data_IF_075809680458
#
_entry.id   IF_075809680458
#
_cell.length_a   1.000
_cell.length_b   1.000
_cell.length_c   1.000
_cell.angle_alpha   90.00
_cell.angle_beta   90.00
_cell.angle_gamma   90.00
#
_symmetry.space_group_name_H-M   'P 1'
#
loop_
_entity.id
_entity.type
_entity.pdbx_description
1 polymer ?
#
# COMPACT_ATOMS: atom_id res chain seq x y z
N UNK A 1 -33.58 0.41 4.90
CA UNK A 1 -32.95 -0.56 4.62
C UNK A 1 -31.38 -1.20 3.95
N UNK A 2 -30.58 -1.61 4.63
CA UNK A 2 -29.28 -2.09 4.03
C UNK A 2 -29.03 -1.64 2.37
N UNK A 3 -29.71 -2.38 1.48
CA UNK A 3 -29.76 -2.57 0.19
C UNK A 3 -30.06 -1.26 -0.27
N UNK A 4 -30.65 0.11 -0.02
CA UNK A 4 -30.86 0.86 -0.20
C UNK A 4 -29.15 1.49 -0.17
N UNK A 5 -28.51 1.39 0.54
CA UNK A 5 -27.20 2.29 1.04
C UNK A 5 -25.84 1.34 0.41
N UNK A 6 -26.58 0.49 0.17
CA UNK A 6 -25.34 -0.47 -0.70
C UNK A 6 -25.66 0.07 -2.39
N UNK A 7 -26.85 0.18 -2.78
CA UNK A 7 -26.94 0.86 -4.40
C UNK A 7 -26.73 2.16 -4.67
N UNK A 8 -26.87 2.67 -3.57
CA UNK A 8 -26.21 4.20 -3.14
C UNK A 8 -24.52 4.34 -3.46
N UNK A 9 -23.87 3.40 -2.92
CA UNK A 9 -22.38 3.03 -3.05
C UNK A 9 -22.15 2.93 -4.82
N UNK A 10 -22.93 1.94 -4.70
CA UNK A 10 -22.33 1.02 -6.13
C UNK A 10 -23.06 2.06 -7.14
N UNK A 11 -24.06 2.74 -7.73
CA UNK A 11 -24.20 3.87 -8.34
C UNK A 11 -23.14 4.66 -8.33
N UNK A 12 -22.37 5.52 -7.53
CA UNK A 12 -20.87 6.16 -7.53
C UNK A 12 -19.92 5.34 -7.98
N UNK A 13 -20.06 4.01 -7.54
CA UNK A 13 -18.56 3.33 -7.99
C UNK A 13 -18.79 2.80 -9.72
N UNK A 14 -20.29 2.61 -9.92
CA UNK A 14 -20.35 2.56 -11.53
C UNK A 14 -19.74 3.89 -12.70
N UNK A 15 -20.26 5.09 -11.60
CA UNK A 15 -19.90 6.93 -12.59
C UNK A 15 -18.35 6.65 -12.47
N UNK A 16 -17.69 5.75 -11.59
CA UNK A 16 -15.58 6.24 -11.51
C UNK A 16 -15.55 5.61 -12.71
N UNK A 17 -16.43 3.78 -12.61
CA UNK A 17 -15.63 3.09 -13.62
C UNK A 17 -16.13 3.22 -14.75
N UNK A 18 -17.21 3.79 -15.35
CA UNK A 18 -17.26 4.51 -16.79
C UNK A 18 -15.90 5.72 -16.87
N UNK A 19 -16.33 6.48 -15.84
CA UNK A 19 -14.98 7.79 -16.64
C UNK A 19 -13.94 6.82 -16.08
N UNK A 20 -13.31 6.12 -15.57
CA UNK A 20 -12.05 5.30 -15.85
C UNK A 20 -11.90 4.30 -17.24
N UNK A 21 -13.19 3.86 -17.91
CA UNK A 21 -13.25 3.40 -19.07
C UNK A 21 -13.05 4.20 -20.37
N UNK A 22 -13.59 5.54 -20.21
CA UNK A 22 -13.27 6.46 -20.90
C UNK A 22 -12.23 6.52 -21.21
N UNK A 23 -11.23 6.96 -19.95
CA UNK A 23 -9.86 7.39 -19.74
C UNK A 23 -8.88 6.46 -20.31
N UNK A 24 -9.09 5.10 -19.87
CA UNK A 24 -8.39 4.17 -20.80
C UNK A 24 -8.63 4.22 -22.12
N UNK A 25 -10.12 4.16 -22.56
CA UNK A 25 -10.12 4.16 -24.35
C UNK A 25 -9.75 5.38 -24.80
N UNK A 26 -9.41 6.78 -24.49
CA UNK A 26 -8.86 7.33 -24.48
C UNK A 26 -7.34 7.33 -25.00
N UNK A 27 -6.78 6.90 -23.74
CA UNK A 27 -5.34 6.58 -23.59
C UNK A 27 -4.80 5.50 -24.62
N UNK A 28 -5.45 4.32 -24.82
CA UNK A 28 -5.39 3.61 -25.65
C UNK A 28 -5.79 3.84 -27.59
N UNK A 29 -6.50 4.87 -27.97
CA UNK A 29 -6.69 5.52 -28.95
C UNK A 29 -4.99 6.47 -29.06
N UNK A 30 -5.24 6.94 -28.26
CA UNK A 30 -3.94 7.77 -28.13
C UNK A 30 -2.32 7.16 -28.53
N UNK A 31 -2.19 5.97 -27.73
CA UNK A 31 -1.42 5.05 -28.06
C UNK A 31 -1.22 4.71 -29.14
N UNK A 32 -1.97 4.28 -30.11
CA UNK A 32 -1.93 3.73 -31.07
C UNK A 32 -2.11 4.89 -32.16
N UNK A 33 -2.57 6.18 -32.27
CA UNK A 33 -1.99 7.57 -32.61
C UNK A 33 -0.60 7.95 -32.88
N UNK A 34 -0.42 7.39 -31.59
CA UNK A 34 0.99 7.88 -31.81
C UNK A 34 2.08 7.73 -32.34
N UNK A 35 2.05 6.30 -32.61
CA UNK A 35 3.49 5.62 -33.22
C UNK A 35 3.16 6.30 -35.07
N UNK A 36 2.13 6.70 -35.57
CA UNK A 36 1.68 7.42 -36.61
C UNK A 36 2.33 8.74 -36.71
N UNK A 37 1.53 9.23 -35.56
CA UNK A 37 1.79 11.07 -35.43
C UNK A 37 3.56 11.44 -35.04
N UNK A 38 4.29 10.18 -34.19
CA UNK A 38 5.49 9.98 -34.60
C UNK A 38 6.52 10.30 -35.48
N UNK A 39 5.87 8.98 -36.32
CA UNK A 39 7.15 8.71 -37.78
C UNK A 39 6.56 10.05 -38.81
N UNK A 40 5.19 10.34 -38.81
CA UNK A 40 4.61 11.34 -39.94
C UNK A 40 5.35 13.11 -39.55
N UNK A 41 5.25 13.13 -38.45
CA UNK A 41 6.23 14.39 -37.52
C UNK A 41 7.80 14.11 -37.73
N UNK A 42 8.28 13.05 -38.07
CA UNK A 42 9.82 12.99 -37.59
C UNK A 42 10.45 12.98 -39.47
N UNK A 43 9.46 13.13 -40.36
CA UNK A 43 9.54 12.81 -41.84
C UNK A 43 8.99 13.91 -42.16
N UNK A 44 8.15 14.61 -41.59
CA UNK A 44 7.44 15.92 -41.79
C UNK A 44 8.89 16.56 -41.60
N UNK A 45 9.57 16.82 -40.68
CA UNK A 45 10.77 17.59 -39.85
C UNK A 45 11.91 17.58 -40.85
N UNK A 46 12.12 16.10 -41.07
CA UNK A 46 13.54 15.90 -41.99
C UNK A 46 13.50 16.68 -43.34
N UNK A 47 12.35 16.64 -43.95
CA UNK A 47 12.10 17.40 -45.43
C UNK A 47 12.01 18.69 -45.40
N UNK A 48 11.43 19.25 -43.77
CA UNK A 48 11.38 20.77 -44.04
C UNK A 48 12.31 21.69 -43.40
N UNK A 49 14.09 21.11 -42.88
CA UNK A 49 14.47 21.36 -42.37
C UNK A 49 15.84 21.45 -43.48
N UNK A 50 16.03 21.09 -44.50
CA UNK A 50 16.56 20.91 -45.27
C UNK A 50 16.17 20.67 -46.89
N UNK A 51 15.73 21.52 -47.88
CA UNK A 51 15.78 21.49 -49.35
C UNK A 51 16.51 20.42 -50.13
N UNK A 52 17.79 19.97 -49.26
CA UNK A 52 18.97 18.54 -49.64
C UNK A 52 18.49 17.43 -49.37
N UNK A 53 17.74 17.48 -48.77
CA UNK A 53 17.54 16.13 -47.65
C UNK A 53 16.13 15.73 -48.08
N UNK A 54 16.94 14.84 -49.61
CA UNK A 54 16.14 13.58 -49.66
C UNK A 54 15.75 12.18 -49.00
N UNK A 55 14.63 12.10 -48.56
CA UNK A 55 13.95 11.13 -47.93
C UNK A 55 13.92 9.73 -49.00
N UNK A 56 14.89 8.86 -48.95
CA UNK A 56 15.12 7.31 -49.35
C UNK A 56 14.54 6.88 -48.94
N UNK A 57 14.04 5.56 -49.80
CA UNK A 57 13.06 3.96 -49.20
C UNK A 57 14.22 3.94 -47.84
N UNK A 58 15.42 3.70 -48.25
CA UNK A 58 15.88 2.84 -46.93
C UNK A 58 16.28 3.69 -45.86
N UNK A 59 16.23 5.02 -45.98
CA UNK A 59 16.36 5.92 -44.39
C UNK A 59 14.81 5.94 -43.87
N UNK A 60 13.77 5.64 -44.75
CA UNK A 60 12.18 5.77 -44.72
C UNK A 60 11.82 4.44 -43.45
N UNK A 61 12.34 3.30 -44.19
CA UNK A 61 12.06 1.55 -43.29
C UNK A 61 13.04 1.73 -42.50
N UNK A 62 14.14 1.91 -41.96
CA UNK A 62 15.22 2.13 -40.95
C UNK A 62 14.22 3.07 -39.85
N UNK A 63 13.95 4.15 -40.26
CA UNK A 63 13.23 4.79 -39.30
C UNK A 63 12.05 4.55 -38.78
N UNK A 64 11.40 3.50 -39.86
CA UNK A 64 9.86 2.68 -39.47
C UNK A 64 10.33 1.78 -38.50
N UNK A 65 11.37 1.35 -38.73
CA UNK A 65 11.86 -0.30 -37.87
C UNK A 65 12.47 0.43 -36.11
N UNK A 66 12.98 1.13 -36.66
CA UNK A 66 13.36 1.80 -34.94
C UNK A 66 12.56 2.12 -34.43
N UNK A 67 11.40 3.30 -34.92
CA UNK A 67 10.56 3.52 -34.04
C UNK A 67 9.48 2.47 -33.38
N UNK A 68 9.04 1.13 -34.09
CA UNK A 68 8.88 -0.15 -33.92
C UNK A 68 9.52 -0.90 -32.58
N UNK A 69 10.80 -0.35 -32.27
CA UNK A 69 11.71 -1.20 -31.51
C UNK A 69 11.55 -0.82 -30.03
N UNK A 70 11.93 1.24 -30.48
CA UNK A 70 11.61 1.32 -29.33
C UNK A 70 10.65 1.89 -28.72
N UNK A 71 9.10 1.39 -29.15
CA UNK A 71 7.83 1.48 -28.86
C UNK A 71 7.89 0.71 -27.28
N UNK A 72 8.05 -0.18 -27.37
CA UNK A 72 7.96 -1.28 -26.40
C UNK A 72 8.51 -0.62 -24.87
N UNK A 73 9.57 -0.43 -24.80
CA UNK A 73 10.33 0.45 -23.76
C UNK A 73 9.86 1.64 -23.54
N UNK A 74 9.21 2.70 -23.97
CA UNK A 74 8.45 3.29 -23.64
C UNK A 74 6.89 3.81 -23.38
N UNK A 75 6.84 2.65 -23.78
CA UNK A 75 5.36 2.39 -23.50
C UNK A 75 5.52 1.56 -21.71
N UNK A 76 6.62 0.32 -21.43
CA UNK A 76 6.97 0.37 -20.11
C UNK A 76 7.11 1.05 -19.14
N UNK A 77 7.98 2.14 -19.80
CA UNK A 77 8.88 3.15 -18.73
C UNK A 77 8.01 3.75 -17.55
N UNK A 78 6.60 4.16 -18.21
CA UNK A 78 5.58 4.76 -16.89
C UNK A 78 5.25 3.50 -15.82
N UNK A 79 4.65 2.58 -16.45
CA UNK A 79 4.68 0.78 -15.67
C UNK A 79 5.92 0.81 -14.25
N UNK A 80 7.06 1.29 -14.68
CA UNK A 80 8.01 1.03 -14.12
C UNK A 80 7.79 2.10 -13.01
N UNK A 81 8.18 2.97 -13.15
CA UNK A 81 7.88 4.27 -12.19
C UNK A 81 7.15 4.33 -11.46
N UNK A 82 5.92 3.80 -12.33
CA UNK A 82 4.73 3.48 -11.06
C UNK A 82 4.68 2.69 -10.02
N UNK A 83 5.28 1.45 -10.48
CA UNK A 83 5.94 0.60 -9.39
C UNK A 83 7.06 0.63 -8.61
N UNK A 84 8.07 1.08 -8.83
CA UNK A 84 8.69 1.84 -7.97
C UNK A 84 8.20 2.70 -7.01
N UNK A 85 6.88 3.54 -7.09
CA UNK A 85 6.58 4.50 -6.22
C UNK A 85 5.81 3.55 -5.69
N UNK A 86 5.34 2.78 -5.86
CA UNK A 86 4.37 1.53 -4.95
C UNK A 86 5.42 0.18 -3.46
N UNK A 87 6.57 0.77 -4.68
CA UNK A 87 7.56 -0.50 -4.02
C UNK A 87 8.15 0.55 -2.63
N UNK A 88 8.07 2.00 -2.83
CA UNK A 88 8.62 2.93 -1.67
C UNK A 88 7.76 2.50 -0.92
N UNK A 89 6.48 2.95 -1.33
CA UNK A 89 5.39 3.14 -0.49
C UNK A 89 5.17 1.21 0.85
N UNK A 90 5.46 0.67 -0.14
CA UNK A 90 5.13 -0.65 0.10
C UNK A 90 6.20 -1.15 1.55
N UNK A 91 7.55 -0.73 1.03
CA UNK A 91 8.96 -0.57 1.82
C UNK A 91 8.68 0.08 3.03
N UNK A 92 8.26 1.31 3.10
CA UNK A 92 7.86 2.22 4.34
C UNK A 92 6.76 1.16 4.80
N UNK A 93 6.05 0.53 4.67
CA UNK A 93 4.80 0.36 5.50
C UNK A 93 5.56 -1.42 6.17
N UNK A 94 6.25 -1.88 5.83
CA UNK A 94 6.64 -2.99 6.39
C UNK A 94 8.21 -2.36 7.34
N UNK A 95 8.69 -1.79 7.31
CA UNK A 95 10.01 -1.29 7.37
C UNK A 95 8.90 -0.81 9.12
N UNK A 96 7.86 0.24 8.77
CA UNK A 96 6.99 0.78 10.31
C UNK A 96 6.64 -0.47 10.62
N UNK A 97 5.78 -2.03 10.15
CA UNK A 97 5.07 -2.43 11.03
C UNK A 97 6.27 -3.82 11.96
N UNK A 98 7.66 -3.82 11.06
CA UNK A 98 8.93 -4.14 11.92
C UNK A 98 9.69 -3.49 12.73
N UNK A 99 9.61 -2.36 12.56
CA UNK A 99 9.61 -1.62 14.03
C UNK A 99 9.16 -1.51 14.86
N UNK A 100 7.66 -2.02 14.65
CA UNK A 100 6.59 -1.91 15.89
C UNK A 100 7.30 -2.17 17.18
N UNK A 101 6.73 -1.98 18.06
CA UNK A 101 7.13 -1.67 19.67
C UNK A 101 6.48 -3.17 19.65
N UNK A 102 7.73 -4.83 20.76
CA UNK A 102 7.32 -5.28 20.79
C UNK A 102 7.09 -5.87 22.18
N UNK A 103 6.17 -6.41 22.56
CA UNK A 103 5.94 -7.13 24.05
C UNK A 103 7.18 -7.45 24.56
N UNK A 104 7.51 -7.21 25.79
CA UNK A 104 8.86 -7.22 26.52
C UNK A 104 8.51 -8.77 26.97
N UNK A 105 9.38 -9.99 26.78
CA UNK A 105 8.86 -11.01 27.18
C UNK A 105 9.67 -11.42 28.59
N UNK A 106 10.32 -10.57 29.27
CA UNK A 106 10.82 -10.46 30.88
C UNK A 106 9.65 -9.50 30.93
N UNK A 107 8.35 -9.44 31.20
CA UNK A 107 7.72 -8.77 31.70
C UNK A 107 6.76 -9.83 32.64
N UNK A 108 6.85 -10.84 32.34
CA UNK A 108 6.45 -12.10 33.31
C UNK A 108 7.62 -12.87 33.59
N UNK A 109 7.43 -12.80 35.23
CA UNK A 109 8.83 -13.97 35.54
C UNK A 109 7.86 -15.80 35.96
N UNK A 110 8.80 -16.76 35.01
CA UNK A 110 8.51 -17.76 34.73
C UNK A 110 9.51 -18.76 35.66
N UNK A 111 9.25 -18.19 37.05
CA UNK A 111 10.05 -19.01 38.04
C UNK A 111 9.56 -20.30 38.83
N UNK A 112 9.73 -21.48 38.35
CA UNK A 112 9.82 -22.63 38.86
C UNK A 112 10.29 -22.99 39.93
N UNK A 113 10.74 -22.10 40.62
CA UNK A 113 11.48 -22.13 42.05
C UNK A 113 9.98 -21.73 43.19
N UNK A 114 9.49 -21.18 42.84
CA UNK A 114 8.24 -20.31 43.98
C UNK A 114 7.25 -21.23 44.20
N UNK A 115 6.95 -21.03 45.31
CA UNK A 115 6.03 -22.19 45.62
C UNK A 115 4.32 -21.59 45.42
N UNK A 116 4.56 -20.05 45.31
CA UNK A 116 3.23 -19.44 44.39
C UNK A 116 3.10 -19.53 43.55
N UNK A 117 2.09 -20.11 42.71
CA UNK A 117 1.68 -20.04 41.59
C UNK A 117 1.25 -18.36 40.14
N UNK A 118 0.82 -17.64 41.46
CA UNK A 118 0.17 -16.26 40.78
C UNK A 118 0.63 -15.23 41.82
N UNK A 119 2.09 -14.64 41.81
CA UNK A 119 2.46 -13.03 42.68
C UNK A 119 1.86 -11.76 41.56
N UNK A 120 1.21 -11.04 41.84
CA UNK A 120 1.52 -9.89 41.15
C UNK A 120 1.54 -8.80 42.65
N UNK A 121 2.55 -7.70 42.37
CA UNK A 121 2.85 -6.57 43.35
C UNK A 121 2.71 -5.37 42.54
N UNK A 122 1.85 -4.52 43.00
CA UNK A 122 1.77 -3.12 42.64
C UNK A 122 1.65 -2.98 41.21
N UNK A 123 1.10 -4.20 40.36
CA UNK A 123 1.16 -3.90 38.61
C UNK A 123 0.21 -2.95 38.37
N UNK A 124 0.96 -2.40 37.89
CA UNK A 124 -0.10 -1.46 36.87
C UNK A 124 -0.65 -1.47 35.03
N UNK A 125 -1.37 -1.60 34.42
CA UNK A 125 -1.19 -2.05 32.83
C UNK A 125 -2.07 -1.33 32.36
N UNK A 126 -1.63 -0.79 30.41
CA UNK A 126 -2.53 -0.82 29.43
C UNK A 126 -2.61 -0.86 28.15
N UNK A 127 -2.82 -0.72 27.61
CA UNK A 127 -3.64 -1.45 26.18
C UNK A 127 -2.64 -0.16 25.18
N UNK A 128 -2.21 0.66 25.70
CA UNK A 128 -1.62 1.81 24.68
C UNK A 128 0.14 2.10 25.36
N UNK A 129 0.60 2.23 24.54
CA UNK A 129 2.18 2.51 24.91
C UNK A 129 2.49 4.15 24.81
N UNK A 130 1.58 5.28 24.91
CA UNK A 130 1.66 6.11 24.76
C UNK A 130 1.41 6.65 26.59
N UNK A 131 2.42 7.47 26.75
CA UNK A 131 2.71 8.27 28.49
C UNK A 131 0.84 8.84 28.44
N UNK A 132 0.37 9.16 27.56
CA UNK A 132 -0.44 10.10 28.19
C UNK A 132 -2.26 9.00 28.18
N UNK A 133 -1.81 7.72 27.74
CA UNK A 133 -3.10 6.60 27.83
C UNK A 133 -3.46 5.95 29.25
N UNK A 134 -4.84 6.09 29.69
CA UNK A 134 -5.16 6.13 30.64
C UNK A 134 -4.48 4.51 31.12
N UNK A 135 -3.85 4.05 32.06
CA UNK A 135 -3.72 2.69 32.57
C UNK A 135 -5.04 1.95 33.39
N UNK A 136 -5.48 1.35 32.33
CA UNK A 136 -6.84 0.41 32.86
C UNK A 136 -6.83 -0.47 34.20
N UNK A 137 -6.11 -0.95 34.59
CA UNK A 137 -5.58 -1.57 35.76
C UNK A 137 -4.61 -0.85 36.53
N UNK A 138 -4.77 -0.70 37.81
CA UNK A 138 -3.52 -0.23 38.64
C UNK A 138 -3.90 -0.46 39.84
N UNK A 139 -2.19 -0.52 40.43
CA UNK A 139 -2.05 -0.99 41.87
C UNK A 139 -2.61 -2.56 42.31
N UNK A 140 -2.76 -3.32 41.48
CA UNK A 140 -3.05 -4.47 41.37
C UNK A 140 -2.14 -5.22 42.28
N UNK A 141 -2.41 -6.15 43.81
CA UNK A 141 -1.62 -7.08 44.23
C UNK A 141 -2.67 -8.05 44.81
N UNK A 142 -1.83 -9.21 43.60
CA UNK A 142 -2.94 -10.37 44.47
C UNK A 142 -1.60 -11.48 44.33
N UNK A 143 -2.03 -12.57 45.76
CA UNK A 143 -1.04 -13.62 45.62
C UNK A 143 -1.94 -14.69 45.78
N UNK A 144 -1.80 -15.78 44.96
CA UNK A 144 -2.19 -16.78 45.09
C UNK A 144 -1.57 -18.17 45.94
N UNK A 145 -2.14 -19.05 46.64
CA UNK A 145 -1.14 -20.26 47.03
C UNK A 145 -1.83 -21.80 46.06
N UNK A 146 -1.19 -22.16 45.87
CA UNK A 146 -1.39 -23.96 45.59
C UNK A 146 -2.77 -24.44 45.98
N UNK A 147 -3.73 -25.02 45.12
CA UNK A 147 -4.66 -25.57 45.39
C UNK A 147 -5.76 -24.69 45.52
N UNK A 148 -5.67 -23.57 45.64
CA UNK A 148 -7.06 -22.52 45.56
C UNK A 148 -7.62 -22.17 44.28
N UNK A 149 -8.87 -22.00 44.33
CA UNK A 149 -10.01 -21.80 43.89
C UNK A 149 -10.21 -20.26 43.90
N UNK A 150 -10.38 -19.34 42.86
CA UNK A 150 -10.25 -18.11 43.05
C UNK A 150 -11.75 -17.89 42.00
N UNK A 151 -12.39 -16.96 42.78
CA UNK A 151 -13.60 -16.14 41.79
C UNK A 151 -12.78 -14.70 41.32
N UNK A 152 -13.13 -13.90 39.78
CA UNK A 152 -12.89 -12.82 39.76
C UNK A 152 -14.32 -12.14 39.77
N UNK A 153 -15.08 -10.95 40.20
CA UNK A 153 -16.16 -10.26 40.15
C UNK A 153 -16.21 -8.97 40.20
N UNK A 154 -16.82 -8.26 39.27
CA UNK A 154 -17.13 -6.90 38.77
C UNK A 154 -17.64 -6.29 38.50
N UNK A 155 -18.28 -5.23 38.43
CA UNK A 155 -19.16 -4.59 37.52
C UNK A 155 -19.10 -4.68 36.19
N UNK A 156 -19.70 -4.04 34.83
CA UNK A 156 -19.98 -4.42 33.46
C UNK A 156 -18.49 -3.14 33.25
N UNK A 157 -17.33 -3.78 32.54
CA UNK A 157 -16.18 -2.79 31.98
C UNK A 157 -15.19 -2.60 33.36
N UNK A 158 -15.37 -3.00 34.53
CA UNK A 158 -14.63 -3.09 35.63
C UNK A 158 -12.69 -3.72 35.51
N UNK A 159 -12.77 -3.94 34.38
CA UNK A 159 -11.24 -4.52 33.97
C UNK A 159 -10.94 -4.70 32.13
#
# INVERSE_FOLDING_TARGET
SFKKSILKIREKELSLLKTAALLNACASFLSNCTSLLISLASFCVFVLIDEHNVMTSETAFVAIAFFNVMRGPLQYFPTVVDSYIQFFVSAKRINKFMNADELDSTSVSHDMSRNEPLTIEGGTFSWGCDKDDKHILHNITLKIQPGQLVAVVGPVGAG
#
